data_IF_960558674260
#
_entry.id   IF_960558674260
#
_cell.length_a   1.000
_cell.length_b   1.000
_cell.length_c   1.000
_cell.angle_alpha   90.00
_cell.angle_beta   90.00
_cell.angle_gamma   90.00
#
_symmetry.space_group_name_H-M   'P 1'
#
loop_
_entity.id
_entity.type
_entity.pdbx_description
1 polymer ?
#
# COMPACT_ATOMS: atom_id res chain seq x y z
N UNK A 1 6.60 -2.93 6.76
CA UNK A 1 6.73 -1.84 5.66
C UNK A 1 5.53 -1.77 4.39
N UNK A 2 5.33 -0.41 3.98
CA UNK A 2 4.22 -0.57 2.75
C UNK A 2 4.86 -0.42 1.61
N UNK A 3 3.82 -1.15 0.83
CA UNK A 3 3.83 -1.38 -0.44
C UNK A 3 2.91 -0.80 -1.43
N UNK A 4 3.12 0.26 -2.16
CA UNK A 4 2.62 1.05 -3.03
C UNK A 4 1.84 -0.10 -4.39
N UNK A 5 0.13 0.01 -4.54
CA UNK A 5 -0.42 0.92 -3.85
C UNK A 5 -0.87 0.46 -2.50
N UNK A 6 -1.34 -0.31 -1.98
CA UNK A 6 -2.08 -1.56 -0.94
C UNK A 6 -1.75 -2.34 -0.25
N UNK A 7 -0.51 -2.56 -0.41
CA UNK A 7 0.16 -3.74 0.23
C UNK A 7 0.84 -3.50 1.37
N UNK A 8 0.98 -4.26 2.62
CA UNK A 8 1.57 -4.00 3.77
C UNK A 8 2.61 -5.59 3.42
N UNK A 9 4.13 -5.48 3.65
CA UNK A 9 4.96 -5.84 3.82
C UNK A 9 5.66 -6.54 5.20
N UNK A 10 6.05 -7.70 5.30
CA UNK A 10 6.49 -8.15 6.41
C UNK A 10 8.13 -8.93 5.94
N UNK A 11 9.14 -8.09 5.92
CA UNK A 11 10.51 -8.97 5.65
C UNK A 11 10.61 -9.13 4.22
N UNK A 12 9.79 -8.57 3.31
CA UNK A 12 9.55 -8.42 1.96
C UNK A 12 8.84 -9.50 1.14
N UNK A 13 7.73 -10.16 2.63
CA UNK A 13 7.04 -10.69 2.20
C UNK A 13 5.58 -10.06 2.08
N UNK A 14 4.33 -10.44 1.13
CA UNK A 14 2.96 -9.67 1.49
C UNK A 14 2.44 -10.65 2.72
N UNK A 15 2.49 -9.31 3.53
CA UNK A 15 1.66 -9.87 4.75
C UNK A 15 -0.22 -9.76 4.68
N UNK A 16 -0.61 -8.27 3.65
CA UNK A 16 -1.94 -7.83 3.79
C UNK A 16 -1.83 -7.07 2.87
N UNK A 17 -3.07 -6.72 2.56
CA UNK A 17 -3.36 -5.61 1.29
C UNK A 17 -4.94 -5.11 2.28
N UNK A 18 -5.06 -3.96 1.28
CA UNK A 18 -6.24 -2.73 1.40
C UNK A 18 -7.17 -3.15 0.03
N UNK A 19 -8.07 -2.99 0.11
CA UNK A 19 -9.11 -2.98 -1.30
C UNK A 19 -10.16 -2.10 -0.89
N UNK A 20 -10.30 -1.13 -1.68
CA UNK A 20 -11.21 0.09 -1.96
C UNK A 20 -12.22 -0.54 -2.98
N UNK A 21 -13.48 -0.33 -2.49
CA UNK A 21 -14.77 -0.61 -3.81
C UNK A 21 -15.56 0.36 -3.22
N UNK A 22 -16.15 1.50 -4.77
CA UNK A 22 -16.65 2.59 -4.65
C UNK A 22 -18.46 1.90 -5.39
N UNK A 23 -19.39 1.98 -4.45
CA UNK A 23 -20.59 2.64 -4.81
C UNK A 23 -21.35 3.81 -4.51
N UNK A 24 -21.78 4.52 -5.84
CA UNK A 24 -21.93 6.16 -5.49
C UNK A 24 -21.20 6.97 -4.68
N UNK A 25 -21.91 7.35 -3.35
CA UNK A 25 -21.18 7.99 -2.79
C UNK A 25 -20.63 6.85 -1.54
N UNK A 26 -20.48 6.18 -1.35
CA UNK A 26 -20.29 5.09 -0.62
C UNK A 26 -18.80 4.33 -1.14
N UNK A 27 -17.43 4.01 0.10
CA UNK A 27 -16.35 3.20 -0.38
C UNK A 27 -16.42 2.43 0.88
N UNK A 28 -16.66 1.09 -0.01
CA UNK A 28 -16.32 -0.32 1.20
C UNK A 28 -14.69 -0.42 1.08
N UNK A 29 -14.06 -0.78 2.44
CA UNK A 29 -12.80 -0.66 3.00
C UNK A 29 -12.75 -2.40 3.31
N UNK A 30 -12.21 -2.67 2.64
CA UNK A 30 -11.77 -4.55 2.77
C UNK A 30 -10.40 -4.22 3.24
N UNK A 31 -9.87 -4.94 4.47
CA UNK A 31 -8.73 -5.65 4.61
C UNK A 31 -8.54 -6.50 5.19
N UNK A 32 -7.64 -7.32 4.22
CA UNK A 32 -7.21 -8.52 4.08
C UNK A 32 -5.63 -8.86 4.69
N UNK A 33 -5.66 -9.41 6.06
CA UNK A 33 -4.38 -9.60 6.98
C UNK A 33 -4.16 -10.80 6.74
N UNK A 34 -2.93 -11.69 6.82
CA UNK A 34 -2.55 -12.91 7.15
C UNK A 34 -2.17 -13.15 8.58
N UNK A 35 -2.81 -13.51 9.32
CA UNK A 35 -3.15 -13.29 11.04
C UNK A 35 -2.37 -14.77 11.11
N UNK A 36 -2.77 -15.94 11.20
CA UNK A 36 -2.02 -17.51 11.09
C UNK A 36 -1.37 -18.08 10.41
N UNK A 37 -1.63 -18.00 8.85
CA UNK A 37 -0.80 -18.91 8.17
C UNK A 37 -1.01 -17.71 6.80
N UNK A 38 0.15 -17.76 6.42
CA UNK A 38 0.40 -17.05 4.62
C UNK A 38 -0.15 -18.17 3.82
N UNK A 39 -0.72 -17.49 2.67
CA UNK A 39 -1.45 -18.66 1.73
C UNK A 39 0.14 -18.82 1.10
N UNK A 40 -0.04 -20.22 0.39
CA UNK A 40 0.88 -20.54 -0.74
C UNK A 40 0.59 -20.32 -2.39
N UNK A 41 1.68 -18.98 -2.88
CA UNK A 41 0.88 -18.58 -4.19
C UNK A 41 2.06 -18.59 -5.02
N UNK A 42 1.61 -19.57 -6.18
CA UNK A 42 3.04 -19.33 -7.59
C UNK A 42 3.59 -18.12 -7.22
N UNK A 43 4.50 -17.52 -7.49
CA UNK A 43 5.58 -16.36 -7.98
C UNK A 43 5.46 -15.01 -7.06
N UNK A 44 4.55 -15.44 -5.95
CA UNK A 44 4.50 -14.16 -4.77
C UNK A 44 4.86 -15.01 -3.21
N UNK A 45 5.64 -14.02 -2.73
CA UNK A 45 5.97 -14.65 -1.33
C UNK A 45 5.22 -13.71 0.10
N UNK A 46 4.34 -15.01 0.37
CA UNK A 46 3.39 -13.67 1.40
C UNK A 46 3.84 -14.78 2.71
N UNK A 47 3.83 -13.85 3.96
CA UNK A 47 4.06 -13.70 4.84
C UNK A 47 2.55 -13.85 5.76
N UNK A 48 2.39 -14.31 7.34
CA UNK A 48 1.33 -14.22 8.36
C UNK A 48 2.62 -13.52 9.31
N UNK A 49 1.33 -13.45 10.25
CA UNK A 49 1.60 -12.97 12.24
C UNK A 49 1.91 -14.23 12.86
N UNK A 50 2.19 -15.40 12.05
CA UNK A 50 2.47 -16.65 13.11
C UNK A 50 1.42 -16.95 13.84
N UNK A 51 0.33 -16.52 14.22
CA UNK A 51 -0.64 -16.85 15.12
C UNK A 51 -0.91 -15.83 16.52
N UNK A 52 0.04 -14.84 16.22
CA UNK A 52 0.13 -14.16 17.17
C UNK A 52 -0.81 -13.32 18.06
N UNK A 53 -1.86 -13.17 17.14
CA UNK A 53 -3.38 -12.80 17.45
C UNK A 53 -4.47 -13.34 16.93
N UNK A 54 -5.28 -13.31 17.22
CA UNK A 54 -6.88 -14.94 16.51
C UNK A 54 -7.44 -13.11 16.08
N UNK A 55 -8.11 -13.70 15.25
CA UNK A 55 -9.37 -12.29 14.30
C UNK A 55 -10.19 -11.62 15.24
N UNK A 56 -10.60 -11.92 16.34
CA UNK A 56 -11.58 -11.56 16.96
C UNK A 56 -11.49 -10.24 17.92
N UNK A 57 -9.35 -10.55 18.39
CA UNK A 57 -8.97 -9.59 18.77
C UNK A 57 -8.26 -8.68 18.37
N UNK A 58 -7.72 -8.76 16.81
CA UNK A 58 -7.15 -7.97 15.74
C UNK A 58 -8.25 -7.23 15.29
N UNK A 59 -9.33 -7.86 15.14
CA UNK A 59 -10.24 -6.88 14.26
C UNK A 59 -10.54 -5.30 14.85
N UNK A 60 -10.77 -5.29 16.31
CA UNK A 60 -11.08 -3.99 17.37
C UNK A 60 -9.86 -3.21 17.49
N UNK A 61 -8.85 -3.96 17.21
CA UNK A 61 -7.76 -2.68 17.05
C UNK A 61 -7.03 -2.26 15.71
N UNK A 62 -7.61 -3.04 14.69
CA UNK A 62 -7.19 -2.30 13.40
C UNK A 62 -8.59 -1.32 13.19
N UNK A 63 -10.13 -1.31 13.63
CA UNK A 63 -11.31 -0.65 13.69
C UNK A 63 -11.04 0.91 14.07
N UNK A 64 -10.56 0.13 15.39
CA UNK A 64 -9.88 1.77 16.02
C UNK A 64 -8.74 2.25 15.77
N UNK A 65 -7.85 1.95 15.08
CA UNK A 65 -6.63 2.67 14.21
C UNK A 65 -7.35 2.70 13.06
N UNK A 66 -8.08 2.22 12.67
CA UNK A 66 -8.72 3.24 11.25
C UNK A 66 -9.56 4.69 11.48
N UNK A 67 -10.56 4.01 12.59
CA UNK A 67 -11.28 5.06 12.73
C UNK A 67 -10.58 6.43 13.43
N UNK A 68 -9.38 6.67 14.12
CA UNK A 68 -8.53 7.41 14.55
C UNK A 68 -7.52 8.13 13.41
N UNK A 69 -7.32 7.19 12.19
CA UNK A 69 -6.84 7.89 11.04
C UNK A 69 -7.81 8.32 10.02
N UNK A 70 -8.97 8.29 9.92
CA UNK A 70 -9.65 8.37 9.00
C UNK A 70 -10.20 9.72 9.51
N UNK A 71 -10.32 10.09 11.11
CA UNK A 71 -10.46 11.56 10.83
C UNK A 71 -9.69 12.12 10.94
N UNK A 72 -8.30 12.09 11.64
CA UNK A 72 -6.70 12.44 10.89
C UNK A 72 -6.57 13.32 9.47
N UNK A 73 -7.50 12.35 8.18
CA UNK A 73 -7.54 12.55 7.20
C UNK A 73 -8.19 13.57 6.98
N UNK A 74 -9.62 13.69 7.65
CA UNK A 74 -10.70 14.39 7.52
C UNK A 74 -10.26 15.84 7.89
N UNK A 75 -9.49 16.16 8.92
CA UNK A 75 -9.61 17.14 9.73
C UNK A 75 -8.18 17.60 9.20
N UNK A 76 -6.67 17.22 8.60
CA UNK A 76 -5.48 17.73 8.12
C UNK A 76 -5.12 17.55 6.91
N UNK A 77 -3.95 18.44 6.52
CA UNK A 77 -3.65 18.14 5.23
C UNK A 77 -3.43 16.97 4.72
N UNK A 78 -3.87 16.74 3.91
CA UNK A 78 -3.38 15.42 2.98
C UNK A 78 -1.76 15.13 2.83
N UNK A 79 -1.09 16.00 2.87
CA UNK A 79 0.59 15.68 2.86
C UNK A 79 0.73 15.25 4.39
N UNK A 80 0.41 15.39 5.26
CA UNK A 80 0.88 14.90 6.58
C UNK A 80 0.51 13.66 6.48
N UNK A 81 -0.63 12.85 5.96
CA UNK A 81 -0.66 11.46 5.68
C UNK A 81 0.11 11.23 4.90
N UNK A 82 0.64 11.63 3.48
CA UNK A 82 1.65 11.36 2.26
C UNK A 82 2.84 11.08 3.14
N UNK A 83 3.27 11.90 4.26
CA UNK A 83 4.58 12.01 4.79
C UNK A 83 4.84 10.95 5.85
N UNK A 84 3.40 10.59 6.66
CA UNK A 84 3.10 9.45 7.73
C UNK A 84 3.48 7.98 6.57
N UNK A 85 2.97 7.85 5.61
CA UNK A 85 3.32 6.81 4.57
C UNK A 85 4.50 6.76 4.22
N UNK A 86 4.98 7.60 3.95
CA UNK A 86 6.49 7.64 3.30
C UNK A 86 7.42 6.99 4.27
N UNK A 87 7.21 7.33 5.61
CA UNK A 87 8.24 6.75 6.86
C UNK A 87 8.22 5.23 6.82
N UNK A 88 7.60 4.70 6.27
CA UNK A 88 6.68 3.20 6.68
C UNK A 88 7.04 2.27 5.29
N UNK A 89 7.11 3.55 3.97
CA UNK A 89 7.23 2.91 2.65
C UNK A 89 8.68 2.50 2.26
N UNK A 90 8.64 2.06 1.02
CA UNK A 90 10.61 1.87 0.49
C UNK A 90 11.20 3.34 0.46
N UNK A 91 12.40 3.12 0.48
CA UNK A 91 13.43 4.10 0.67
C UNK A 91 13.31 4.82 -0.53
N UNK A 92 13.04 6.62 -0.71
CA UNK A 92 13.24 7.09 -1.94
C UNK A 92 14.49 6.69 -2.93
N UNK A 93 14.35 6.49 -4.34
CA UNK A 93 15.48 5.80 -5.08
C UNK A 93 15.68 4.53 -5.07
N UNK A 94 14.67 3.51 -4.40
CA UNK A 94 13.76 2.78 -4.98
C UNK A 94 13.78 2.04 -6.16
N UNK A 95 13.99 0.94 -7.31
CA UNK A 95 13.84 0.78 -8.05
C UNK A 95 12.60 0.20 -8.20
N UNK A 96 11.82 0.56 -9.16
CA UNK A 96 10.17 0.05 -8.99
C UNK A 96 10.11 -0.49 -10.72
N UNK A 97 8.96 -1.51 -10.65
CA UNK A 97 8.41 -2.01 -12.05
C UNK A 97 6.98 -1.86 -11.98
N UNK A 98 6.33 -0.51 -12.86
CA UNK A 98 5.08 -0.94 -12.29
C UNK A 98 4.28 -1.37 -13.57
N UNK A 99 3.44 -1.66 -13.11
CA UNK A 99 2.28 -2.63 -14.10
C UNK A 99 1.65 -1.95 -14.72
N UNK A 100 0.73 -1.16 -15.38
CA UNK A 100 -0.55 -0.64 -15.77
C UNK A 100 -1.50 -1.45 -16.15
N UNK A 101 -3.13 -1.38 -16.01
CA UNK A 101 -4.13 -2.06 -16.33
C UNK A 101 -4.02 -2.30 -17.88
N UNK A 102 -3.00 -0.85 -18.56
CA UNK A 102 -3.15 -0.86 -20.21
C UNK A 102 -1.89 -1.99 -20.39
N UNK A 103 -1.77 -3.13 -20.23
CA UNK A 103 -0.37 -3.43 -20.24
C UNK A 103 0.82 -3.12 -20.70
N UNK A 104 0.58 -1.71 -20.33
CA UNK A 104 2.16 -1.03 -19.82
C UNK A 104 3.02 -1.16 -18.87
N UNK A 105 4.21 -1.66 -19.37
CA UNK A 105 4.97 -1.44 -17.95
C UNK A 105 6.20 -0.26 -17.81
N UNK A 106 5.93 0.63 -16.90
CA UNK A 106 7.25 1.66 -16.51
C UNK A 106 8.00 1.18 -15.54
N UNK A 107 9.10 1.55 -15.92
CA UNK A 107 10.01 1.07 -14.94
C UNK A 107 10.90 2.75 -14.22
N UNK A 108 11.73 2.50 -13.10
CA UNK A 108 12.04 3.92 -12.20
C UNK A 108 12.38 4.09 -11.49
N UNK A 109 12.71 4.81 -10.74
CA UNK A 109 13.39 5.00 -9.14
C UNK A 109 11.97 5.29 -8.25
N UNK A 110 11.58 4.98 -7.40
CA UNK A 110 10.34 5.64 -6.47
C UNK A 110 11.05 6.84 -6.37
N UNK A 111 10.41 8.09 -6.10
CA UNK A 111 10.64 9.55 -5.66
C UNK A 111 9.29 9.96 -4.93
N UNK A 112 8.45 9.13 -4.36
CA UNK A 112 7.20 9.11 -3.15
C UNK A 112 6.44 9.01 -4.00
N UNK A 113 4.93 9.88 -2.95
CA UNK A 113 3.87 9.79 -3.79
C UNK A 113 3.06 11.31 -3.06
N UNK A 114 2.05 12.08 -4.22
CA UNK A 114 1.59 12.96 -4.01
C UNK A 114 0.74 13.21 -3.48
N UNK A 115 -0.30 13.98 -2.73
CA UNK A 115 -1.10 14.29 -1.67
C UNK A 115 -2.65 13.20 -2.07
N UNK A 116 -2.25 13.42 -2.76
CA UNK A 116 -4.31 12.30 -3.88
C UNK A 116 -3.79 10.73 -3.38
N UNK A 117 -2.36 10.94 -3.21
CA UNK A 117 -1.45 9.65 -2.87
C UNK A 117 -1.17 8.60 -4.31
N UNK A 118 -1.14 9.39 -5.56
CA UNK A 118 -0.30 8.92 -6.71
C UNK A 118 1.13 8.83 -6.62
N UNK A 119 1.28 7.20 -7.08
CA UNK A 119 2.91 7.46 -7.05
C UNK A 119 3.85 8.08 -8.23
N UNK A 120 4.90 8.82 -7.53
CA UNK A 120 5.72 9.51 -8.43
C UNK A 120 6.80 8.40 -8.78
N UNK A 121 7.24 8.45 -9.65
CA UNK A 121 8.52 7.22 -10.59
C UNK A 121 9.34 8.12 -11.36
N UNK A 122 10.29 8.37 -10.63
CA UNK A 122 11.50 8.73 -11.52
C UNK A 122 12.35 8.27 -12.36
N UNK A 123 12.30 8.05 -14.20
CA UNK A 123 13.09 7.74 -14.88
C UNK A 123 14.39 7.82 -15.20
N UNK A 124 15.15 6.91 -15.62
CA UNK A 124 16.64 7.47 -15.47
C UNK A 124 17.26 8.50 -15.84
N UNK A 125 16.22 9.02 -17.28
CA UNK A 125 16.70 9.82 -18.07
C UNK A 125 16.19 11.62 -17.02
N UNK A 126 15.55 11.79 -15.95
CA UNK A 126 15.13 12.15 -15.31
C UNK A 126 13.92 12.74 -15.21
N UNK A 127 13.11 12.45 -16.14
CA UNK A 127 11.46 12.62 -16.26
C UNK A 127 11.09 12.21 -15.01
N UNK A 128 9.95 13.00 -14.72
CA UNK A 128 8.72 12.18 -13.75
C UNK A 128 7.97 11.65 -14.35
N UNK A 129 7.33 10.49 -13.87
CA UNK A 129 5.62 10.01 -14.43
C UNK A 129 5.00 9.94 -12.69
N UNK A 130 3.52 10.34 -12.93
CA UNK A 130 2.50 10.33 -12.19
C UNK A 130 1.63 9.18 -12.38
N UNK A 131 1.78 7.73 -11.45
CA UNK A 131 0.92 6.80 -11.70
C UNK A 131 -0.28 6.92 -10.96
N UNK A 132 -0.86 6.67 -10.87
CA UNK A 132 -2.47 6.34 -10.25
C UNK A 132 -3.34 5.04 -9.84
N UNK A 133 -2.62 4.15 -10.56
CA UNK A 133 -2.73 2.78 -10.54
C UNK A 133 -1.95 2.03 -11.64
N UNK A 134 -2.06 0.73 -11.20
CA UNK A 134 -0.80 -0.51 -11.12
C UNK A 134 -0.42 -1.03 -10.19
N UNK A 135 -0.15 -2.48 -10.12
CA UNK A 135 0.57 -3.34 -9.64
C UNK A 135 2.31 -2.96 -9.72
N UNK A 136 3.36 -2.78 -8.33
CA UNK A 136 4.34 -2.80 -8.48
C UNK A 136 5.45 -4.06 -8.02
N UNK A 137 6.09 -4.24 -9.03
CA UNK A 137 7.21 -4.89 -8.65
C UNK A 137 8.80 -4.00 -8.19
N UNK A 138 9.89 -4.97 -6.97
CA UNK A 138 10.64 -4.38 -6.75
C UNK A 138 11.83 -5.28 -7.29
#
# INVERSE_FOLDING_TARGET
MLKWPNDVMLLGRKLGGILLERSGDRVAVGFGVNLAKAPELQGRAAASLSGVMAPQAFAPVLAGSFARLLTLWRESDPLLLAQAWLTRAHPIGTRLTVHSSADETISGRFDGIEGDGALRLRRDEGSLDIVRAGDVEL
#
